data_IF_931290002245
#
_entry.id   IF_931290002245
#
_cell.length_a   1.000
_cell.length_b   1.000
_cell.length_c   1.000
_cell.angle_alpha   90.00
_cell.angle_beta   90.00
_cell.angle_gamma   90.00
#
_symmetry.space_group_name_H-M   'P 1'
#
loop_
_entity.id
_entity.type
_entity.pdbx_description
1 polymer ?
#
# COMPACT_ATOMS: atom_id res chain seq x y z
N UNK A 1 -4.25 -13.43 37.29
CA UNK A 1 -3.60 -12.62 35.94
C UNK A 1 -1.96 -13.58 35.53
N UNK A 2 -1.79 -14.61 35.67
CA UNK A 2 -0.26 -15.27 34.90
C UNK A 2 -0.59 -15.25 33.77
N UNK A 3 -1.56 -15.66 32.88
CA UNK A 3 -2.12 -15.84 31.43
C UNK A 3 -1.05 -14.81 30.72
N UNK A 4 -1.18 -13.47 31.15
CA UNK A 4 -1.06 -11.88 29.87
C UNK A 4 0.33 -11.95 30.06
N UNK A 5 1.29 -12.48 31.00
CA UNK A 5 2.83 -12.17 31.04
C UNK A 5 3.22 -12.98 30.20
N UNK A 6 2.74 -14.61 29.92
CA UNK A 6 3.21 -15.18 29.20
C UNK A 6 3.24 -14.89 28.03
N UNK A 7 1.96 -14.37 27.13
CA UNK A 7 1.35 -14.28 26.19
C UNK A 7 2.25 -12.91 25.64
N UNK A 8 2.71 -12.02 26.29
CA UNK A 8 3.37 -11.07 26.09
C UNK A 8 4.54 -10.89 25.80
N UNK A 9 5.25 -12.08 26.44
CA UNK A 9 6.87 -12.36 26.09
C UNK A 9 6.59 -12.84 24.75
N UNK A 10 5.84 -13.68 24.52
CA UNK A 10 5.94 -14.17 23.14
C UNK A 10 5.50 -13.68 21.72
N UNK A 11 5.09 -12.30 22.19
CA UNK A 11 4.60 -11.10 20.96
C UNK A 11 5.91 -9.95 20.99
N UNK A 12 6.37 -10.19 21.71
CA UNK A 12 7.77 -9.15 21.99
C UNK A 12 8.80 -9.54 20.67
N UNK A 13 9.44 -10.46 20.76
CA UNK A 13 10.16 -10.39 19.49
C UNK A 13 9.86 -9.74 18.23
N UNK A 14 8.25 -10.33 17.88
CA UNK A 14 7.64 -9.32 16.30
C UNK A 14 7.42 -8.61 16.63
N UNK A 15 7.19 -7.83 17.24
CA UNK A 15 7.18 -6.31 17.90
C UNK A 15 8.51 -5.63 17.23
N UNK A 16 9.42 -5.75 18.17
CA UNK A 16 10.75 -5.59 18.38
C UNK A 16 11.50 -5.47 16.64
N UNK A 17 11.23 -6.90 15.97
CA UNK A 17 11.33 -7.12 14.47
C UNK A 17 10.64 -5.91 13.63
N UNK A 18 9.08 -5.65 13.96
CA UNK A 18 8.64 -4.74 13.29
C UNK A 18 9.19 -3.55 13.02
N UNK A 19 9.73 -3.36 14.43
CA UNK A 19 9.86 -1.83 14.40
C UNK A 19 11.64 -1.93 13.94
N UNK A 20 12.16 -2.68 13.75
CA UNK A 20 13.81 -2.74 13.32
C UNK A 20 13.42 -2.76 11.94
N UNK A 21 12.48 -3.59 11.01
CA UNK A 21 12.30 -3.43 9.87
C UNK A 21 11.39 -2.08 9.30
N UNK A 22 10.83 -1.42 10.20
CA UNK A 22 10.35 -0.45 10.00
C UNK A 22 11.49 0.71 9.75
N UNK A 23 12.18 0.86 10.78
CA UNK A 23 13.38 1.49 10.24
C UNK A 23 14.29 1.16 9.50
N UNK A 24 14.24 0.31 8.67
CA UNK A 24 15.21 -0.28 7.75
C UNK A 24 14.74 -0.12 6.38
N UNK A 25 13.49 -0.33 6.36
CA UNK A 25 12.87 -0.05 5.11
C UNK A 25 12.75 1.83 4.83
N UNK A 26 12.39 2.25 5.77
CA UNK A 26 12.23 3.98 6.14
C UNK A 26 13.55 4.78 5.94
N UNK A 27 14.87 4.33 6.07
CA UNK A 27 15.88 5.22 6.15
C UNK A 27 17.31 4.29 5.64
N UNK A 28 17.97 3.16 6.04
CA UNK A 28 18.49 2.52 5.20
C UNK A 28 18.64 2.36 3.83
N UNK A 29 16.87 1.53 3.34
CA UNK A 29 17.08 1.05 1.99
C UNK A 29 17.25 1.85 1.10
N UNK A 30 16.52 3.24 1.56
CA UNK A 30 16.28 4.02 0.60
C UNK A 30 18.01 5.16 0.23
N UNK A 31 18.89 4.47 1.54
CA UNK A 31 20.35 5.31 1.19
C UNK A 31 20.85 4.16 0.36
N UNK A 32 20.86 3.16 0.67
CA UNK A 32 21.86 1.98 -0.08
C UNK A 32 21.18 2.18 -1.50
N UNK A 33 20.21 2.61 -1.61
CA UNK A 33 19.44 2.46 -3.08
C UNK A 33 20.02 4.05 -3.58
N UNK A 34 20.01 4.59 -3.13
CA UNK A 34 20.61 6.54 -3.64
C UNK A 34 22.27 6.08 -3.72
N UNK A 35 22.82 5.64 -2.88
CA UNK A 35 24.54 5.05 -2.83
C UNK A 35 24.89 4.37 -3.84
N UNK A 36 23.86 3.74 -4.53
CA UNK A 36 24.30 2.73 -6.17
C UNK A 36 23.94 3.23 -6.89
N UNK A 37 22.97 4.53 -6.91
CA UNK A 37 22.79 5.50 -8.06
C UNK A 37 21.94 4.45 -8.70
N UNK A 38 21.32 4.29 -7.72
CA UNK A 38 19.41 4.07 -8.05
C UNK A 38 19.18 5.34 -7.45
N UNK A 39 18.82 6.13 -8.17
CA UNK A 39 18.33 7.40 -7.63
C UNK A 39 16.93 6.92 -7.56
N UNK A 40 16.03 8.53 -6.92
CA UNK A 40 14.61 8.31 -6.54
C UNK A 40 13.63 7.84 -7.43
N UNK A 41 13.63 6.39 -7.98
CA UNK A 41 13.12 6.14 -9.13
C UNK A 41 13.01 7.04 -10.82
N UNK A 42 13.34 6.17 -11.95
CA UNK A 42 13.10 7.12 -12.92
C UNK A 42 11.53 6.82 -13.36
N UNK A 43 10.42 7.15 -12.24
CA UNK A 43 9.34 7.15 -12.21
C UNK A 43 8.95 8.33 -13.07
N UNK A 44 7.77 8.64 -13.91
CA UNK A 44 8.16 9.91 -14.76
C UNK A 44 7.58 10.94 -13.59
N UNK A 45 8.62 12.28 -13.68
CA UNK A 45 8.02 14.00 -12.75
C UNK A 45 6.58 13.97 -13.48
N UNK A 46 5.81 14.09 -11.94
CA UNK A 46 4.74 14.88 -12.35
C UNK A 46 4.83 15.88 -11.89
N UNK A 47 4.36 16.84 -12.41
CA UNK A 47 4.12 18.51 -11.89
C UNK A 47 2.72 19.15 -12.09
N UNK A 48 2.56 19.64 -11.02
CA UNK A 48 0.98 19.92 -10.52
C UNK A 48 1.41 20.81 -10.03
N UNK A 49 0.26 22.33 -10.81
CA UNK A 49 0.85 23.60 -10.78
C UNK A 49 -0.81 24.24 -10.04
N UNK A 50 -0.38 25.44 -9.37
CA UNK A 50 -1.68 26.24 -8.79
C UNK A 50 -2.71 26.73 -9.82
N UNK A 51 -3.98 26.25 -9.25
CA UNK A 51 -5.06 27.03 -9.78
C UNK A 51 -5.49 28.42 -9.61
N UNK A 52 -4.44 29.42 -10.18
CA UNK A 52 -5.01 30.49 -9.61
C UNK A 52 -5.45 31.12 -11.36
N UNK A 53 -5.83 32.29 -10.99
CA UNK A 53 -6.49 33.02 -12.24
C UNK A 53 -5.46 33.15 -13.38
N UNK A 54 -5.85 31.89 -14.13
CA UNK A 54 -5.08 31.89 -15.07
C UNK A 54 -4.92 33.85 -15.52
N UNK A 55 -3.46 34.23 -15.37
CA UNK A 55 -2.69 35.68 -16.37
C UNK A 55 -3.14 35.02 -17.84
N UNK A 56 -4.30 35.48 -18.21
CA UNK A 56 -4.51 34.83 -19.58
C UNK A 56 -3.41 35.12 -20.68
N UNK A 57 -2.36 35.77 -20.12
CA UNK A 57 -1.16 36.03 -20.73
C UNK A 57 0.09 34.93 -20.72
N UNK A 58 0.11 34.15 -20.21
CA UNK A 58 0.84 32.79 -19.83
C UNK A 58 0.96 32.11 -21.12
N UNK A 59 1.74 32.29 -22.12
CA UNK A 59 2.53 31.47 -22.96
C UNK A 59 3.38 30.53 -22.99
N UNK A 60 3.29 31.02 -21.64
CA UNK A 60 4.79 30.00 -21.00
C UNK A 60 4.45 29.20 -20.00
N UNK A 61 3.81 27.89 -19.89
CA UNK A 61 4.01 26.97 -18.81
C UNK A 61 5.17 27.31 -17.38
N UNK A 62 6.41 27.79 -17.78
CA UNK A 62 7.60 27.19 -16.94
C UNK A 62 7.23 28.71 -15.85
N UNK A 63 6.39 29.68 -16.46
CA UNK A 63 6.07 30.83 -15.41
C UNK A 63 5.16 30.75 -14.35
N UNK A 64 4.56 29.19 -14.07
CA UNK A 64 3.43 28.81 -12.98
C UNK A 64 3.99 28.25 -12.13
N UNK A 65 3.52 28.81 -10.53
CA UNK A 65 4.55 28.10 -9.10
C UNK A 65 3.99 26.54 -9.30
N UNK A 66 4.78 25.67 -9.24
CA UNK A 66 4.47 24.24 -9.41
C UNK A 66 5.33 23.22 -8.23
N UNK A 67 4.35 22.47 -7.87
CA UNK A 67 4.83 20.99 -7.20
C UNK A 67 5.07 20.10 -8.13
N UNK A 68 6.14 20.05 -7.87
CA UNK A 68 6.85 18.39 -8.35
C UNK A 68 6.93 17.22 -7.84
N UNK A 69 6.28 16.35 -8.43
CA UNK A 69 6.17 14.97 -7.78
C UNK A 69 6.77 13.81 -8.16
N UNK A 70 8.43 13.19 -7.03
CA UNK A 70 8.63 12.44 -7.77
C UNK A 70 8.37 11.01 -6.36
N UNK A 71 7.64 10.04 -7.01
CA UNK A 71 7.59 8.44 -6.64
C UNK A 71 8.25 7.67 -6.73
N UNK A 72 8.31 6.92 -5.76
CA UNK A 72 8.98 5.41 -5.66
C UNK A 72 8.12 4.81 -4.87
N UNK A 73 8.61 3.20 -4.54
CA UNK A 73 8.15 2.24 -3.38
C UNK A 73 8.32 2.90 -2.09
N UNK A 74 9.36 3.32 -1.92
CA UNK A 74 9.92 3.47 -0.81
C UNK A 74 9.90 5.05 0.02
N UNK A 75 10.22 6.00 -1.45
CA UNK A 75 10.32 7.25 -1.13
C UNK A 75 9.12 7.72 -2.21
N UNK A 76 9.03 8.98 -1.30
CA UNK A 76 8.24 10.49 -2.22
C UNK A 76 9.00 11.48 -1.99
N UNK A 77 8.99 12.94 -3.44
CA UNK A 77 9.83 13.45 -2.85
C UNK A 77 8.63 14.70 -3.85
N UNK A 78 8.60 15.51 -3.21
CA UNK A 78 7.18 16.64 -3.52
C UNK A 78 8.23 17.90 -2.95
N UNK A 79 8.86 19.01 -4.54
CA UNK A 79 9.29 19.67 -4.69
C UNK A 79 8.58 21.51 -4.70
N UNK A 80 8.40 21.89 -4.03
CA UNK A 80 7.66 23.21 -4.25
C UNK A 80 8.85 24.02 -4.68
N UNK A 81 8.05 24.35 -5.84
CA UNK A 81 8.97 26.09 -6.85
C UNK A 81 8.09 27.45 -6.81
N UNK A 82 8.10 28.31 -6.59
CA UNK A 82 7.69 29.56 -6.38
C UNK A 82 8.79 30.22 -7.76
N UNK A 83 7.19 31.16 -8.50
CA UNK A 83 7.47 31.94 -9.70
C UNK A 83 8.02 32.94 -9.73
N UNK A 84 8.80 33.72 -10.79
CA UNK A 84 9.86 34.29 -10.77
C UNK A 84 9.67 35.90 -9.91
N UNK A 85 7.72 35.65 -9.83
CA UNK A 85 7.32 36.85 -9.39
C UNK A 85 7.17 36.58 -7.50
N UNK A 86 7.72 35.47 -6.91
CA UNK A 86 7.79 34.47 -5.50
C UNK A 86 6.16 34.12 -5.29
N UNK A 87 5.78 33.91 -6.18
CA UNK A 87 4.30 33.14 -6.06
C UNK A 87 4.63 31.67 -5.50
N UNK A 88 4.26 30.88 -4.46
CA UNK A 88 4.22 29.88 -4.11
C UNK A 88 2.91 28.94 -4.56
N UNK A 89 3.40 27.33 -4.77
CA UNK A 89 1.75 26.49 -5.35
C UNK A 89 0.89 26.27 -4.14
N UNK A 90 -0.09 27.30 -3.53
CA UNK A 90 -0.88 27.48 -2.86
C UNK A 90 -1.90 26.99 -3.30
N UNK A 91 -2.92 26.42 -2.69
CA UNK A 91 -4.53 26.11 -2.66
C UNK A 91 -5.00 24.77 -3.89
N UNK A 92 -5.75 24.83 -4.59
CA UNK A 92 -5.88 24.00 -5.11
C UNK A 92 -4.99 23.32 -6.70
N UNK A 93 -4.31 22.66 -6.36
CA UNK A 93 -2.99 22.02 -7.38
C UNK A 93 -3.78 21.51 -8.67
N UNK A 94 -3.37 21.53 -9.85
CA UNK A 94 -3.41 21.14 -11.40
C UNK A 94 -3.07 20.20 -11.82
N UNK A 95 -3.43 18.58 -12.20
CA UNK A 95 -2.00 17.84 -12.73
C UNK A 95 -2.39 17.93 -13.94
N UNK A 96 -1.92 17.98 -14.83
CA UNK A 96 -1.72 18.08 -16.73
C UNK A 96 -0.90 16.54 -17.11
N UNK A 97 -1.78 15.67 -17.41
CA UNK A 97 -1.49 14.59 -17.66
C UNK A 97 -0.64 14.48 -19.02
N UNK A 98 -0.85 15.24 -19.91
CA UNK A 98 -0.02 15.33 -21.57
C UNK A 98 -0.46 16.59 -21.81
N UNK A 99 0.64 17.66 -23.20
CA UNK A 99 0.91 18.74 -23.63
C UNK A 99 0.00 18.98 -23.96
N UNK A 100 -0.95 17.94 -24.92
CA UNK A 100 -2.31 18.23 -25.85
C UNK A 100 -3.57 17.94 -25.04
N UNK A 101 -4.13 17.70 -23.67
CA UNK A 101 -5.11 16.96 -23.05
C UNK A 101 -5.04 18.24 -22.13
N UNK A 102 -5.75 19.53 -22.05
CA UNK A 102 -6.03 19.58 -20.32
C UNK A 102 -7.41 19.44 -19.47
N UNK A 103 -6.89 18.00 -19.01
CA UNK A 103 -8.08 17.56 -18.42
C UNK A 103 -7.85 18.06 -17.01
N UNK A 104 -7.91 18.63 -16.40
CA UNK A 104 -7.61 19.60 -15.20
C UNK A 104 -7.47 18.30 -13.56
N UNK A 105 -6.83 17.82 -13.29
CA UNK A 105 -7.22 16.73 -12.53
C UNK A 105 -6.85 17.66 -11.02
N UNK A 106 -7.80 18.42 -10.31
CA UNK A 106 -7.20 18.85 -8.76
C UNK A 106 -7.13 17.72 -8.18
N UNK A 107 -5.72 17.96 -7.58
CA UNK A 107 -5.02 17.12 -6.29
C UNK A 107 -4.41 18.28 -4.84
N UNK A 108 -4.58 17.37 -4.27
CA UNK A 108 -4.10 18.01 -2.92
C UNK A 108 -2.89 17.17 -2.51
N UNK A 109 -1.88 18.10 -1.95
CA UNK A 109 -0.50 17.03 -1.06
C UNK A 109 -1.26 17.06 0.34
N UNK A 110 -0.10 15.52 0.45
CA UNK A 110 -0.22 15.37 1.62
C UNK A 110 -0.34 15.96 3.09
N UNK A 111 -1.44 16.50 3.97
CA UNK A 111 -1.01 17.27 4.78
C UNK A 111 0.92 17.37 5.33
N UNK A 112 1.49 16.81 5.06
CA UNK A 112 3.09 16.38 5.66
C UNK A 112 3.71 17.21 4.48
N UNK A 113 3.21 17.75 3.34
CA UNK A 113 4.26 18.14 2.70
C UNK A 113 4.29 20.31 3.02
N UNK A 114 5.33 20.31 2.77
CA UNK A 114 5.25 21.95 3.01
C UNK A 114 5.48 22.81 1.28
N UNK A 115 4.08 23.29 0.72
CA UNK A 115 3.85 23.89 -0.05
C UNK A 115 4.24 25.61 -0.41
N UNK A 116 4.63 25.98 0.72
CA UNK A 116 5.28 27.41 1.00
C UNK A 116 5.59 27.81 2.44
N UNK A 117 6.79 28.59 2.40
CA UNK A 117 7.28 29.46 3.43
C UNK A 117 6.22 30.14 4.07
N UNK A 118 7.28 30.64 5.80
CA UNK A 118 5.95 30.91 6.72
C UNK A 118 5.73 32.89 5.64
N UNK A 119 4.91 33.19 5.90
CA UNK A 119 4.52 34.89 5.09
C UNK A 119 5.85 35.42 4.88
N UNK A 120 6.63 35.45 6.35
CA UNK A 120 7.50 36.54 6.53
C UNK A 120 8.82 36.24 5.68
N UNK A 121 8.43 35.08 5.21
CA UNK A 121 9.81 34.60 4.25
C UNK A 121 9.77 34.18 2.76
N UNK A 122 8.97 34.50 1.72
CA UNK A 122 8.34 34.21 1.01
C UNK A 122 9.37 34.48 -0.19
N UNK A 123 10.38 34.97 -0.29
CA UNK A 123 11.26 36.18 -0.65
C UNK A 123 12.28 35.40 -0.49
N UNK A 124 12.56 34.34 0.58
CA UNK A 124 14.29 34.14 1.09
C UNK A 124 14.68 32.59 0.38
N UNK A 125 13.42 32.00 0.01
CA UNK A 125 13.16 30.66 -0.98
C UNK A 125 13.40 30.76 -2.18
N UNK A 126 14.05 29.31 -2.59
CA UNK A 126 13.65 29.32 -4.11
C UNK A 126 13.32 27.78 -4.69
N UNK A 127 13.15 27.07 -3.76
CA UNK A 127 12.57 25.78 -3.53
C UNK A 127 12.44 25.09 -2.13
N UNK A 128 11.78 24.28 -1.90
CA UNK A 128 11.29 23.69 -0.46
C UNK A 128 11.08 22.41 -1.06
N UNK A 129 12.00 21.49 -1.13
CA UNK A 129 11.99 19.47 -1.20
C UNK A 129 11.33 19.14 0.38
N UNK A 130 10.53 18.42 0.21
CA UNK A 130 9.17 17.69 1.05
C UNK A 130 9.58 15.80 1.16
N UNK A 131 10.58 15.27 1.77
CA UNK A 131 10.71 13.89 1.24
C UNK A 131 9.79 13.47 2.47
N UNK A 132 9.22 12.19 1.79
CA UNK A 132 8.68 11.29 2.80
C UNK A 132 8.94 9.61 2.47
N UNK A 133 9.27 8.97 3.56
CA UNK A 133 9.80 7.75 3.24
C UNK A 133 9.42 6.31 4.19
N UNK A 134 9.26 5.23 3.70
CA UNK A 134 8.70 4.27 4.73
C UNK A 134 7.94 3.22 3.54
N UNK A 135 7.38 2.05 4.05
CA UNK A 135 6.79 1.22 3.37
C UNK A 135 6.21 0.03 4.13
N UNK A 136 5.33 -0.31 3.81
CA UNK A 136 4.01 -0.07 3.22
C UNK A 136 3.27 1.22 3.27
N UNK A 137 3.30 2.09 4.54
CA UNK A 137 2.85 3.28 4.85
C UNK A 137 4.20 4.56 5.09
N UNK A 138 4.20 5.48 5.01
CA UNK A 138 5.21 6.59 4.68
C UNK A 138 4.90 6.83 6.28
N UNK A 139 6.40 6.90 6.77
CA UNK A 139 6.57 6.75 8.46
C UNK A 139 7.23 7.88 8.98
N UNK A 140 8.48 8.31 8.21
CA UNK A 140 8.98 9.54 7.91
C UNK A 140 8.63 10.22 7.51
N UNK A 141 8.85 11.78 7.49
CA UNK A 141 8.58 12.89 6.58
C UNK A 141 9.74 14.06 6.94
N UNK A 142 10.57 14.89 6.14
CA UNK A 142 11.78 15.72 6.28
C UNK A 142 11.88 16.34 5.49
N UNK A 143 12.34 18.04 5.11
CA UNK A 143 12.46 19.11 4.34
C UNK A 143 13.75 19.36 4.19
N UNK A 144 14.24 19.86 3.27
CA UNK A 144 15.11 20.70 2.60
C UNK A 144 15.05 21.96 1.79
N UNK A 145 15.09 23.06 2.83
CA UNK A 145 15.14 24.28 1.69
C UNK A 145 16.03 25.05 1.49
N UNK A 146 16.09 25.50 0.32
CA UNK A 146 17.21 26.17 -0.54
C UNK A 146 16.79 27.53 -0.96
N UNK A 147 17.97 28.37 -0.58
CA UNK A 147 17.75 29.98 -0.31
C UNK A 147 17.56 30.61 -1.67
N UNK A 148 17.08 31.64 -1.78
CA UNK A 148 17.33 32.36 -3.28
C UNK A 148 18.85 33.06 -3.25
N UNK A 149 19.87 32.11 -4.16
CA UNK A 149 21.09 32.95 -4.32
C UNK A 149 20.94 34.30 -5.20
N UNK A 150 21.10 35.62 -4.30
CA UNK A 150 21.50 36.96 -4.70
C UNK A 150 22.54 37.49 -6.00
N UNK A 151 22.16 36.14 -7.08
CA UNK A 151 23.03 35.89 -8.62
C UNK A 151 24.46 36.52 -8.70
N UNK A 152 25.66 36.60 -7.48
CA UNK A 152 27.02 36.89 -7.33
C UNK A 152 28.15 36.12 -7.15
N UNK A 153 27.31 34.80 -6.40
CA UNK A 153 28.48 33.90 -6.65
C UNK A 153 27.65 32.45 -6.58
N UNK A 154 27.65 31.49 -7.76
CA UNK A 154 27.11 30.44 -8.34
C UNK A 154 27.56 29.35 -7.16
N UNK A 155 28.19 29.44 -6.08
CA UNK A 155 28.74 28.52 -5.29
C UNK A 155 26.99 27.80 -4.73
N UNK A 156 27.14 26.30 -4.41
CA UNK A 156 26.12 25.64 -4.08
C UNK A 156 25.18 26.16 -2.81
N UNK A 157 24.56 26.37 -3.20
CA UNK A 157 22.72 26.67 -2.40
C UNK A 157 22.46 25.72 -1.48
N UNK A 158 23.17 26.24 -0.61
CA UNK A 158 23.03 24.87 0.79
C UNK A 158 21.75 24.90 1.32
N UNK A 159 21.19 23.56 1.16
CA UNK A 159 20.05 23.55 2.13
C UNK A 159 20.37 23.66 3.58
N UNK A 160 18.75 24.06 3.87
CA UNK A 160 18.30 24.44 5.18
C UNK A 160 17.77 23.01 5.69
N UNK A 161 18.08 21.76 6.28
CA UNK A 161 17.56 21.11 6.52
C UNK A 161 16.35 21.07 7.52
N UNK A 162 14.75 20.81 7.40
CA UNK A 162 14.37 20.62 8.91
C UNK A 162 13.50 19.68 9.06
N UNK A 163 14.01 19.48 10.18
CA UNK A 163 13.36 17.83 10.25
C UNK A 163 13.95 16.54 9.79
N UNK A 164 15.34 16.83 9.38
CA UNK A 164 15.83 15.87 8.08
C UNK A 164 17.89 16.15 8.47
N UNK A 165 18.13 14.83 8.34
CA UNK A 165 19.40 15.42 8.64
C UNK A 165 20.23 14.84 6.81
N UNK A 166 21.26 16.26 6.73
CA UNK A 166 21.69 16.37 5.17
C UNK A 166 22.93 15.54 5.66
N UNK A 167 23.13 14.86 4.06
CA UNK A 167 24.51 13.70 4.28
C UNK A 167 25.21 14.60 3.28
N UNK A 168 24.35 15.87 2.44
CA UNK A 168 25.25 16.45 1.42
C UNK A 168 24.64 16.25 -0.13
N UNK A 169 25.29 16.20 -1.09
CA UNK A 169 25.63 15.81 -2.50
C UNK A 169 25.74 14.67 -2.95
N UNK A 170 25.21 13.89 -3.33
CA UNK A 170 26.15 12.64 -4.21
C UNK A 170 24.71 13.09 -5.48
N UNK A 171 25.55 12.70 -6.35
CA UNK A 171 25.50 12.36 -8.18
C UNK A 171 24.46 13.84 -7.89
N UNK A 172 24.61 14.96 -7.48
CA UNK A 172 24.13 15.98 -7.97
C UNK A 172 22.51 16.30 -7.11
N UNK A 173 22.14 15.29 -6.23
CA UNK A 173 21.23 15.51 -5.76
C UNK A 173 21.80 15.63 -4.20
N UNK A 174 20.59 16.36 -3.66
CA UNK A 174 20.65 16.67 -1.94
C UNK A 174 19.94 15.28 -1.04
N UNK A 175 20.97 14.90 -0.57
CA UNK A 175 20.31 13.33 0.45
C UNK A 175 20.52 13.62 1.78
N UNK A 176 19.26 13.80 2.15
CA UNK A 176 18.84 13.65 3.90
C UNK A 176 18.03 12.67 4.10
N UNK A 177 17.77 12.37 5.37
CA UNK A 177 17.41 11.49 6.25
C UNK A 177 16.23 12.01 7.27
N UNK A 178 15.06 11.89 6.60
CA UNK A 178 13.69 12.54 7.29
C UNK A 178 13.78 12.15 8.66
N UNK A 179 13.56 12.99 9.90
CA UNK A 179 13.66 12.41 10.86
C UNK A 179 12.27 13.03 11.34
N UNK A 180 11.25 13.65 11.41
CA UNK A 180 9.82 14.21 11.77
C UNK A 180 9.10 12.31 11.70
N UNK A 181 8.65 12.32 12.58
CA UNK A 181 7.91 10.94 12.62
C UNK A 181 6.51 10.90 12.17
N UNK A 182 5.67 10.28 11.82
CA UNK A 182 4.25 9.97 10.97
C UNK A 182 3.61 8.80 12.11
N UNK A 183 3.10 9.18 12.88
CA UNK A 183 2.98 7.91 14.17
C UNK A 183 2.04 7.15 13.68
N UNK A 184 0.96 7.33 12.66
CA UNK A 184 0.06 6.17 11.87
C UNK A 184 0.65 5.69 10.78
N UNK A 185 1.83 6.22 10.26
CA UNK A 185 2.86 5.98 9.35
C UNK A 185 3.83 4.17 9.83
N UNK A 186 4.27 5.00 11.29
CA UNK A 186 5.02 4.33 12.07
C UNK A 186 4.20 2.88 12.85
N UNK A 187 3.06 2.85 13.22
CA UNK A 187 2.26 1.78 13.81
C UNK A 187 1.99 0.91 12.71
N UNK A 188 1.20 1.92 11.64
CA UNK A 188 0.77 0.69 10.68
C UNK A 188 2.05 -0.45 10.08
N UNK A 189 3.33 0.49 9.43
CA UNK A 189 4.63 -0.63 9.26
C UNK A 189 4.95 -1.73 10.37
N UNK A 190 4.93 -1.53 11.63
CA UNK A 190 5.20 -2.10 13.01
C UNK A 190 4.31 -3.33 13.15
N UNK A 191 3.07 -2.63 12.94
CA UNK A 191 1.98 -3.98 12.44
C UNK A 191 2.36 -5.18 11.50
N UNK A 192 2.11 -4.28 10.85
CA UNK A 192 2.48 -5.30 8.94
C UNK A 192 3.88 -6.13 9.13
N UNK A 193 4.96 -5.13 9.62
CA UNK A 193 6.28 -5.95 9.33
C UNK A 193 5.82 -7.35 10.50
N UNK A 194 5.90 -7.07 11.97
CA UNK A 194 5.29 -7.97 12.93
C UNK A 194 4.64 -8.27 12.54
N UNK A 195 3.50 -8.99 11.98
CA UNK A 195 2.85 -9.43 11.27
C UNK A 195 3.51 -10.35 10.30
N UNK A 196 3.83 -10.15 9.11
CA UNK A 196 5.09 -10.65 7.98
C UNK A 196 6.20 -11.69 8.75
N UNK A 197 6.63 -11.05 9.88
CA UNK A 197 7.59 -11.90 10.39
C UNK A 197 7.17 -13.01 11.58
N UNK A 198 6.18 -12.81 11.90
CA UNK A 198 5.05 -13.77 12.73
C UNK A 198 4.60 -14.99 11.50
N UNK A 199 4.19 -14.45 10.59
CA UNK A 199 3.57 -15.31 9.66
C UNK A 199 4.92 -16.41 9.15
N UNK A 200 6.37 -15.76 8.76
CA UNK A 200 7.02 -16.38 8.33
C UNK A 200 8.00 -17.25 9.45
N UNK A 201 7.38 -16.98 10.67
CA UNK A 201 8.09 -18.15 11.49
C UNK A 201 6.76 -19.40 11.50
N UNK A 202 5.61 -18.78 12.38
CA UNK A 202 4.46 -19.50 12.60
C UNK A 202 4.05 -20.61 11.43
N UNK A 203 4.08 -20.04 10.41
CA UNK A 203 2.95 -20.67 9.30
C UNK A 203 3.99 -21.89 8.78
N UNK A 204 5.44 -21.92 8.57
CA UNK A 204 6.05 -23.31 7.93
C UNK A 204 6.08 -24.16 9.54
N UNK A 205 6.49 -23.82 10.71
CA UNK A 205 5.68 -24.91 11.72
C UNK A 205 4.57 -25.04 11.69
N UNK A 206 3.49 -24.44 11.57
CA UNK A 206 2.12 -25.05 11.32
C UNK A 206 1.86 -26.09 10.28
N UNK A 207 2.55 -25.45 9.14
CA UNK A 207 2.51 -26.50 7.70
C UNK A 207 3.49 -28.14 8.56
N UNK A 208 4.56 -27.65 8.60
CA UNK A 208 5.39 -28.61 9.16
C UNK A 208 4.81 -29.66 10.10
N UNK A 209 4.07 -29.47 11.19
CA UNK A 209 2.98 -29.96 11.89
C UNK A 209 1.97 -30.60 11.02
N UNK A 210 1.40 -29.63 10.79
CA UNK A 210 -0.12 -30.16 9.55
C UNK A 210 0.64 -31.50 8.95
N UNK A 211 1.93 -31.14 7.93
CA UNK A 211 2.13 -32.49 7.22
C UNK A 211 2.28 -33.64 7.99
N UNK A 212 3.10 -33.88 9.15
CA UNK A 212 3.35 -34.75 10.32
C UNK A 212 1.87 -35.40 10.87
N UNK A 213 1.34 -34.83 10.98
CA UNK A 213 -0.04 -34.74 11.33
C UNK A 213 -0.84 -36.04 10.16
N UNK A 214 -0.39 -35.29 8.48
CA UNK A 214 -1.70 -36.24 7.61
C UNK A 214 -0.39 -37.55 7.35
N UNK A 215 0.38 -37.67 8.10
CA UNK A 215 1.50 -38.63 7.19
C UNK A 215 1.78 -39.86 8.75
N UNK A 216 0.09 -39.63 9.64
CA UNK A 216 -0.23 -40.03 11.07
C UNK A 216 1.01 -40.09 12.32
N UNK A 217 2.21 -38.91 11.37
CA UNK A 217 2.89 -38.95 12.79
C UNK A 217 2.51 -37.65 13.62
N UNK A 218 2.79 -37.64 15.39
CA UNK A 218 2.36 -37.20 16.21
C UNK A 218 3.29 -35.47 15.67
N UNK A 219 2.43 -34.57 15.49
CA UNK A 219 2.60 -33.58 15.68
C UNK A 219 3.94 -32.66 16.07
N UNK A 220 4.11 -32.98 17.91
CA UNK A 220 5.38 -32.53 18.38
C UNK A 220 6.48 -33.48 18.05
N UNK A 221 6.62 -34.46 18.47
CA UNK A 221 7.38 -35.54 18.42
C UNK A 221 8.02 -36.05 17.57
N UNK A 222 6.94 -36.34 16.24
CA UNK A 222 7.14 -37.16 15.11
C UNK A 222 7.16 -38.26 14.98
N UNK A 223 7.04 -38.92 16.34
CA UNK A 223 6.41 -40.52 16.40
C UNK A 223 5.58 -41.30 15.53
N UNK A 224 5.69 -42.04 14.32
CA UNK A 224 4.79 -42.85 13.36
C UNK A 224 3.54 -43.33 14.25
N UNK A 225 2.40 -43.10 14.04
CA UNK A 225 0.93 -43.77 14.45
C UNK A 225 1.21 -45.05 13.65
N UNK A 226 0.56 -45.97 14.41
CA UNK A 226 0.56 -47.35 13.04
C UNK A 226 -1.06 -46.77 12.54
N UNK A 227 -1.26 -47.04 11.07
CA UNK A 227 -1.97 -46.44 10.33
C UNK A 227 -3.41 -47.32 10.28
N UNK A 228 -2.83 -48.60 10.58
CA UNK A 228 -4.22 -49.58 10.87
C UNK A 228 -4.67 -49.28 11.74
N UNK A 229 -4.21 -48.87 13.38
CA UNK A 229 -5.01 -49.04 14.23
C UNK A 229 -6.64 -48.29 13.73
N UNK A 230 -7.86 -48.92 14.70
CA UNK A 230 -8.92 -48.43 14.15
C UNK A 230 -9.43 -46.91 14.48
N UNK A 231 -8.58 -47.13 15.74
CA UNK A 231 -8.72 -45.92 17.09
C UNK A 231 -7.66 -45.17 16.93
N UNK A 232 -7.43 -43.71 16.62
CA UNK A 232 -6.45 -43.17 16.84
C UNK A 232 -6.61 -42.77 18.49
N UNK A 233 -5.40 -42.94 19.66
CA UNK A 233 -5.23 -42.87 20.52
C UNK A 233 -5.22 -41.71 20.70
N UNK A 234 -6.09 -40.94 22.51
CA UNK A 234 -6.37 -39.62 22.58
C UNK A 234 -4.48 -38.63 23.23
N UNK A 235 -3.43 -39.67 23.38
CA UNK A 235 -2.63 -39.03 23.89
C UNK A 235 -1.68 -39.79 22.91
N UNK A 236 -0.14 -38.99 22.91
CA UNK A 236 0.70 -39.71 22.12
C UNK A 236 1.56 -40.36 22.76
N UNK A 237 2.00 -41.62 22.89
CA UNK A 237 2.64 -42.62 23.51
C UNK A 237 3.82 -42.05 24.18
N UNK A 238 4.55 -41.30 23.13
CA UNK A 238 5.73 -41.25 23.46
C UNK A 238 5.83 -39.89 24.49
N UNK A 239 5.14 -38.42 23.61
CA UNK A 239 5.54 -37.46 24.30
C UNK A 239 4.33 -37.07 25.06
N UNK A 240 3.21 -38.13 25.67
CA UNK A 240 2.22 -38.05 26.26
C UNK A 240 1.60 -36.75 25.97
N UNK A 241 1.90 -35.72 24.67
CA UNK A 241 0.94 -35.02 24.39
C UNK A 241 -0.64 -35.20 23.60
N UNK A 242 -1.72 -34.59 24.49
CA UNK A 242 -3.22 -35.00 24.27
C UNK A 242 -2.84 -34.23 22.75
N UNK A 243 -3.16 -35.60 21.65
CA UNK A 243 -3.35 -35.17 20.29
C UNK A 243 -4.89 -33.67 20.82
N UNK A 244 -4.66 -32.58 20.22
CA UNK A 244 -6.11 -31.62 20.30
C UNK A 244 -7.08 -32.47 19.08
N UNK A 245 -7.83 -33.40 20.12
CA UNK A 245 -9.14 -33.87 19.14
C UNK A 245 -9.61 -32.71 18.34
N UNK A 246 -9.60 -33.27 17.34
CA UNK A 246 -8.86 -31.93 16.13
C UNK A 246 -10.37 -30.84 15.74
N UNK A 247 -10.25 -30.07 16.52
CA UNK A 247 -11.52 -28.70 16.66
C UNK A 247 -11.69 -28.42 15.05
N UNK A 248 -10.86 -28.85 14.24
CA UNK A 248 -10.95 -28.44 12.95
C UNK A 248 -10.99 -30.04 11.88
N UNK A 249 -11.35 -31.06 12.56
CA UNK A 249 -11.76 -32.48 12.01
C UNK A 249 -11.99 -32.07 10.32
N UNK A 250 -12.85 -30.76 10.47
CA UNK A 250 -13.71 -29.97 9.53
C UNK A 250 -12.31 -29.59 8.29
N UNK A 251 -10.98 -29.26 8.77
CA UNK A 251 -9.75 -28.06 7.77
C UNK A 251 -8.69 -29.38 7.58
N UNK A 252 -8.94 -30.79 7.41
CA UNK A 252 -8.70 -31.57 6.58
C UNK A 252 -9.35 -31.09 5.09
N UNK A 253 -8.87 -30.27 3.80
CA UNK A 253 -9.36 -29.45 3.41
C UNK A 253 -10.85 -30.78 2.56
N UNK A 254 -11.82 -30.58 2.96
CA UNK A 254 -12.66 -30.98 2.20
C UNK A 254 -13.04 -30.69 0.80
N UNK A 255 -13.53 -31.39 -0.11
CA UNK A 255 -14.12 -30.19 -0.67
C UNK A 255 -14.71 -29.07 -0.33
N UNK A 256 -14.15 -28.03 -1.19
CA UNK A 256 -15.14 -26.87 -0.78
C UNK A 256 -16.19 -26.45 -0.91
N UNK A 257 -17.33 -26.57 0.20
CA UNK A 257 -18.66 -26.90 0.54
C UNK A 257 -19.38 -26.48 -0.88
N UNK A 258 -18.68 -25.49 -1.27
CA UNK A 258 -19.43 -24.72 -3.01
C UNK A 258 -18.71 -24.39 -4.10
N UNK A 259 -17.74 -25.31 -4.36
CA UNK A 259 -16.70 -25.61 -5.31
C UNK A 259 -16.80 -24.57 -6.17
N UNK A 260 -18.53 -25.01 -7.17
CA UNK A 260 -18.82 -24.46 -8.46
C UNK A 260 -19.58 -22.94 -8.18
N UNK A 261 -19.85 -22.50 -6.76
CA UNK A 261 -20.38 -21.31 -6.30
C UNK A 261 -19.45 -20.35 -6.28
N UNK A 262 -17.96 -20.59 -5.73
CA UNK A 262 -17.09 -20.17 -5.90
C UNK A 262 -16.05 -19.84 -6.70
N UNK A 263 -15.77 -20.85 -8.04
CA UNK A 263 -15.40 -20.43 -9.39
C UNK A 263 -16.49 -19.30 -10.18
N UNK A 264 -17.96 -19.18 -9.51
CA UNK A 264 -18.35 -18.07 -10.42
C UNK A 264 -18.17 -17.00 -9.55
N UNK A 265 -17.83 -16.95 -7.78
CA UNK A 265 -17.17 -15.79 -7.78
C UNK A 265 -16.25 -15.32 -8.17
N UNK A 266 -15.04 -16.01 -8.55
CA UNK A 266 -14.19 -16.23 -8.98
C UNK A 266 -13.87 -15.20 -10.35
N UNK A 267 -14.85 -15.62 -11.42
CA UNK A 267 -14.52 -15.65 -12.59
C UNK A 267 -16.00 -13.84 -12.52
N UNK A 268 -16.37 -13.56 -11.84
CA UNK A 268 -16.82 -12.61 -11.86
C UNK A 268 -16.58 -11.39 -11.30
N UNK A 269 -15.87 -11.62 -10.41
CA UNK A 269 -14.81 -10.55 -9.74
C UNK A 269 -13.38 -10.45 -10.58
N UNK A 270 -13.19 -11.43 -11.19
CA UNK A 270 -11.86 -11.60 -12.24
C UNK A 270 -12.68 -10.76 -14.00
N UNK A 271 -14.12 -10.40 -14.00
CA UNK A 271 -14.60 -9.77 -14.99
C UNK A 271 -14.60 -8.15 -14.53
N UNK A 272 -15.21 -8.50 -13.57
CA UNK A 272 -15.34 -7.07 -12.69
C UNK A 272 -13.49 -5.66 -13.07
N UNK A 273 -12.57 -6.59 -12.69
CA UNK A 273 -11.19 -6.25 -12.73
C UNK A 273 -10.84 -5.79 -14.30
N UNK A 274 -10.96 -6.69 -15.13
CA UNK A 274 -10.77 -6.24 -16.56
C UNK A 274 -11.64 -5.19 -17.16
N UNK A 275 -13.26 -5.58 -16.78
CA UNK A 275 -14.02 -4.14 -17.43
C UNK A 275 -13.72 -2.97 -16.84
N UNK A 276 -13.26 -2.79 -15.15
CA UNK A 276 -13.00 -1.71 -14.62
C UNK A 276 -11.32 -1.17 -15.25
N UNK A 277 -10.66 -1.96 -15.54
CA UNK A 277 -9.33 -1.84 -16.32
C UNK A 277 -9.60 -1.08 -17.62
N UNK A 278 -10.59 -1.79 -18.23
CA UNK A 278 -11.45 -1.15 -19.63
C UNK A 278 -11.71 -0.09 -19.34
N UNK A 279 -12.36 0.79 -18.76
CA UNK A 279 -13.23 1.67 -18.09
C UNK A 279 -12.43 2.78 -17.92
N UNK A 280 -11.25 2.72 -17.00
CA UNK A 280 -10.49 3.13 -16.67
C UNK A 280 -9.02 3.54 -17.41
N UNK A 281 -8.94 3.01 -18.44
CA UNK A 281 -7.99 3.01 -19.48
C UNK A 281 -8.81 3.98 -20.84
N UNK A 282 -9.83 3.97 -21.41
CA UNK A 282 -10.86 4.91 -21.60
C UNK A 282 -11.10 6.28 -21.35
N UNK A 283 -10.62 6.86 -19.99
CA UNK A 283 -10.55 7.89 -19.12
C UNK A 283 -11.70 7.75 -18.35
N UNK A 284 -12.52 6.64 -17.97
CA UNK A 284 -13.52 7.04 -17.01
C UNK A 284 -13.38 7.14 -15.53
N UNK A 285 -14.34 7.40 -14.80
CA UNK A 285 -13.76 7.79 -13.33
C UNK A 285 -13.77 6.93 -12.40
N UNK A 286 -13.23 5.82 -11.57
CA UNK A 286 -13.49 5.34 -10.19
C UNK A 286 -14.91 5.91 -9.48
N UNK A 287 -16.02 5.70 -9.42
CA UNK A 287 -16.83 5.67 -8.64
C UNK A 287 -16.96 5.10 -7.19
N UNK A 288 -16.13 3.89 -7.09
CA UNK A 288 -16.22 3.91 -5.90
C UNK A 288 -15.41 4.53 -4.74
N UNK A 289 -14.98 5.10 -3.79
CA UNK A 289 -14.52 5.81 -2.95
C UNK A 289 -13.26 4.97 -2.71
N UNK A 290 -13.61 3.83 -2.28
CA UNK A 290 -12.19 3.11 -1.66
C UNK A 290 -11.39 2.32 -2.82
N UNK A 291 -12.30 2.28 -3.72
CA UNK A 291 -11.00 1.63 -5.24
C UNK A 291 -10.56 2.93 -5.50
N UNK A 292 -11.26 4.24 -5.12
CA UNK A 292 -10.47 5.50 -6.43
C UNK A 292 -8.75 5.31 -4.73
N UNK A 293 -8.95 5.86 -3.64
CA UNK A 293 -8.24 5.73 -2.93
C UNK A 293 -6.93 4.79 -3.30
N UNK A 294 -7.40 3.39 -3.08
CA UNK A 294 -6.05 2.81 -3.63
C UNK A 294 -5.53 2.95 -4.60
N UNK A 295 -6.41 3.25 -5.81
CA UNK A 295 -6.22 3.04 -7.04
C UNK A 295 -4.67 4.24 -7.27
N UNK A 296 -5.05 5.40 -6.25
CA UNK A 296 -4.48 6.78 -6.63
C UNK A 296 -3.25 6.40 -5.30
N UNK A 297 -3.16 5.32 -4.56
CA UNK A 297 -1.98 5.32 -3.82
C UNK A 297 -1.19 3.84 -4.43
N UNK A 298 -1.88 2.92 -4.90
CA UNK A 298 -0.79 1.65 -5.49
C UNK A 298 -1.36 1.80 -6.82
N UNK A 299 -1.61 2.21 -7.64
CA UNK A 299 -1.94 2.28 -8.85
C UNK A 299 -3.13 1.11 -9.37
N UNK A 300 -3.32 0.82 -10.83
CA UNK A 300 -3.71 -0.14 -11.27
C UNK A 300 -3.41 -1.42 -10.77
N UNK A 301 -2.29 -1.81 -10.19
CA UNK A 301 -1.94 -2.57 -9.53
C UNK A 301 -2.30 -3.39 -7.58
N UNK A 302 -2.93 -2.31 -7.29
CA UNK A 302 -3.25 -1.93 -5.86
C UNK A 302 -4.77 -2.12 -5.90
N UNK A 303 -5.33 -1.26 -6.96
CA UNK A 303 -6.91 -2.21 -7.01
C UNK A 303 -7.14 -3.60 -7.19
N UNK A 304 -6.12 -3.98 -8.21
CA UNK A 304 -5.98 -5.75 -8.96
C UNK A 304 -5.75 -6.43 -7.31
N UNK A 305 -4.84 -6.40 -6.36
CA UNK A 305 -4.25 -6.86 -5.06
C UNK A 305 -5.34 -6.69 -4.16
N UNK A 306 -5.99 -5.54 -3.98
CA UNK A 306 -7.12 -4.90 -3.52
C UNK A 306 -8.69 -6.18 -3.68
N UNK A 307 -8.74 -6.38 -4.91
CA UNK A 307 -9.93 -7.30 -5.30
C UNK A 307 -9.88 -8.59 -4.98
N UNK A 308 -8.67 -9.06 -5.01
CA UNK A 308 -8.13 -10.67 -5.11
C UNK A 308 -8.07 -10.56 -3.64
N UNK A 309 -7.91 -9.80 -2.47
CA UNK A 309 -7.56 -10.07 -1.27
C UNK A 309 -9.21 -9.92 -0.63
N UNK A 310 -10.06 -9.07 -1.34
CA UNK A 310 -11.17 -9.03 -1.19
C UNK A 310 -12.43 -10.22 -1.12
N UNK A 311 -11.90 -11.07 -2.58
CA UNK A 311 -12.35 -11.88 -3.07
C UNK A 311 -12.14 -13.27 -1.80
N UNK A 312 -10.73 -13.36 -2.08
CA UNK A 312 -10.20 -14.43 -0.85
C UNK A 312 -10.73 -14.28 0.25
N UNK A 313 -10.54 -13.19 0.77
CA UNK A 313 -11.78 -13.24 2.24
C UNK A 313 -13.28 -13.67 2.27
N UNK A 314 -14.12 -12.89 1.18
CA UNK A 314 -15.35 -13.77 0.91
C UNK A 314 -15.05 -15.28 0.66
N UNK A 315 -14.16 -15.68 0.33
CA UNK A 315 -14.37 -17.43 0.61
C UNK A 315 -14.05 -17.81 1.58
N UNK A 316 -13.21 -17.12 1.90
CA UNK A 316 -12.89 -17.75 3.63
C UNK A 316 -14.07 -17.38 4.79
N UNK A 317 -14.51 -16.25 4.45
CA UNK A 317 -15.89 -16.02 5.50
C UNK A 317 -17.00 -16.76 4.58
N UNK A 318 -17.66 -17.64 3.57
CA UNK A 318 -18.52 -18.61 3.52
C UNK A 318 -18.19 -19.88 3.80
N UNK A 319 -16.57 -20.36 3.94
CA UNK A 319 -16.22 -21.63 4.25
C UNK A 319 -16.48 -21.86 5.76
N UNK A 320 -15.94 -20.51 6.64
CA UNK A 320 -16.06 -20.26 7.76
C UNK A 320 -17.79 -20.67 8.42
N UNK A 321 -17.95 -19.72 7.67
CA UNK A 321 -19.83 -19.88 8.01
C UNK A 321 -20.67 -21.08 7.58
N UNK A 322 -20.47 -21.64 6.41
CA UNK A 322 -20.81 -23.15 5.67
C UNK A 322 -20.65 -24.22 6.67
N UNK A 323 -18.99 -24.32 7.80
CA UNK A 323 -19.09 -24.94 9.09
C UNK A 323 -19.81 -24.70 10.07
N UNK A 324 -20.17 -23.32 10.34
CA UNK A 324 -21.24 -23.17 11.30
C UNK A 324 -22.71 -23.53 11.08
N UNK A 325 -22.82 -23.14 9.90
CA UNK A 325 -24.37 -23.08 9.26
C UNK A 325 -24.48 -23.08 7.99
N UNK A 326 -24.56 -24.41 7.31
CA UNK A 326 -24.74 -25.02 5.97
C UNK A 326 -25.91 -23.64 5.03
N UNK A 327 -26.49 -23.76 5.27
CA UNK A 327 -27.54 -22.73 4.95
C UNK A 327 -27.22 -21.20 4.76
N UNK A 328 -26.66 -20.39 5.90
CA UNK A 328 -26.23 -19.27 6.01
C UNK A 328 -25.10 -19.33 5.03
N UNK A 329 -23.49 -19.99 5.01
CA UNK A 329 -22.81 -20.15 4.01
C UNK A 329 -23.60 -20.11 2.70
N UNK A 330 -24.47 -21.38 2.17
CA UNK A 330 -24.59 -21.02 1.03
C UNK A 330 -25.25 -19.21 0.50
N UNK A 331 -26.33 -19.47 1.65
CA UNK A 331 -27.01 -17.68 1.18
C UNK A 331 -25.77 -16.82 0.11
N UNK A 332 -24.81 -16.65 1.49
CA UNK A 332 -23.53 -15.57 1.37
C UNK A 332 -23.36 -15.89 0.11
N UNK A 333 -22.53 -17.05 -0.21
CA UNK A 333 -22.18 -17.32 -1.51
C UNK A 333 -22.81 -16.74 -2.30
N UNK A 334 -24.12 -17.23 -2.73
CA UNK A 334 -25.13 -16.87 -3.51
C UNK A 334 -25.35 -14.67 -3.59
N UNK A 335 -25.34 -14.77 -2.16
CA UNK A 335 -25.28 -13.28 -2.35
C UNK A 335 -23.98 -12.65 -2.61
N UNK A 336 -22.88 -12.60 -2.77
CA UNK A 336 -21.69 -12.73 -2.95
C UNK A 336 -21.94 -12.32 -4.57
N UNK A 337 -22.07 -13.70 -5.60
CA UNK A 337 -21.91 -13.59 -6.53
C UNK A 337 -23.22 -12.53 -7.14
N UNK A 338 -24.23 -12.49 -6.47
CA UNK A 338 -25.16 -11.47 -7.31
C UNK A 338 -24.75 -10.10 -7.00
N UNK A 339 -24.34 -9.79 -5.92
CA UNK A 339 -23.23 -8.04 -5.27
C UNK A 339 -22.28 -7.97 -6.31
N UNK A 340 -21.61 -9.00 -6.41
CA UNK A 340 -20.35 -8.97 -7.64
C UNK A 340 -20.79 -8.79 -8.75
N UNK A 341 -21.65 -9.25 -9.17
CA UNK A 341 -22.27 -9.69 -10.73
C UNK A 341 -22.73 -8.26 -10.82
N UNK A 342 -23.36 -7.49 -9.92
CA UNK A 342 -24.33 -5.68 -10.56
C UNK A 342 -23.21 -4.75 -11.12
N UNK A 343 -21.62 -4.69 -10.67
CA UNK A 343 -20.66 -3.79 -11.63
C UNK A 343 -20.06 -4.37 -12.60
N UNK A 344 -20.01 -5.53 -12.85
CA UNK A 344 -19.74 -6.16 -14.06
C UNK A 344 -20.98 -6.06 -15.27
N UNK A 345 -22.18 -5.86 -14.91
CA UNK A 345 -23.28 -5.47 -16.00
C UNK A 345 -23.61 -4.01 -16.20
N UNK A 346 -23.40 -3.82 -15.18
CA UNK A 346 -23.10 -1.83 -15.36
C UNK A 346 -22.06 -1.87 -16.57
N UNK A 347 -20.98 -2.53 -15.70
CA UNK A 347 -19.74 -1.40 -16.94
C UNK A 347 -20.16 -2.25 -18.42
N UNK A 348 -20.38 -3.32 -18.53
CA UNK A 348 -20.74 -4.03 -19.76
C UNK A 348 -21.93 -3.13 -20.64
N UNK A 349 -23.01 -2.57 -19.52
CA UNK A 349 -23.81 -1.67 -20.59
C UNK A 349 -23.16 -0.78 -20.75
N UNK A 350 -22.75 0.30 -20.08
CA UNK A 350 -21.61 1.43 -20.26
C UNK A 350 -20.54 0.95 -21.54
N UNK A 351 -19.59 0.35 -21.36
CA UNK A 351 -19.40 -0.20 -22.90
C UNK A 351 -19.90 -0.24 -23.88
N UNK A 352 -21.09 -1.33 -24.23
CA UNK A 352 -22.06 -1.14 -25.43
C UNK A 352 -22.72 0.14 -25.48
N UNK A 353 -22.90 1.38 -24.43
CA UNK A 353 -23.67 2.04 -24.41
C UNK A 353 -22.59 3.14 -25.23
N UNK A 354 -21.71 3.32 -25.13
CA UNK A 354 -20.22 4.05 -25.64
C UNK A 354 -20.24 3.58 -27.38
N UNK A 355 -20.11 2.55 -27.22
CA UNK A 355 -19.54 2.01 -28.51
C UNK A 355 -20.61 1.86 -29.43
N UNK A 356 -21.91 1.92 -29.43
CA UNK A 356 -22.90 1.53 -30.30
C UNK A 356 -23.58 2.77 -30.66
N UNK A 357 -23.17 4.07 -29.84
CA UNK A 357 -23.82 5.64 -29.87
C UNK A 357 -22.69 5.89 -29.30
N UNK A 358 -21.79 6.30 -30.21
CA UNK A 358 -20.78 7.74 -30.33
C UNK A 358 -21.46 8.90 -30.89
N UNK A 359 -21.38 9.94 -29.48
CA UNK A 359 -21.70 10.80 -29.60
C UNK A 359 -20.90 11.61 -30.85
#
# INVERSE_FOLDING_TARGET
MPLAREQLRWLGPFFFGGLLATLFVAWALPLLAVTRGAGFGEERMRTWFAAGPARADADSPHRMPALELQRSALTERYSAVPTDDGYWPVGPLLEYRDESTLVPAKRTPPAAVVVAPPDGELGAWSRIDTLLVGWPFRAFSGEAWFRTLQQRDAAEAVAEARGAWSLGLMQDDFVFVPLRPRWLGIVGNIVFWGSVAWAAVALPLAIRRHRREKYGKCGKCGYTMDTHAVKRPDRCPECGVAFARDPLGFARSPEMHFQNTYVWVIFISSLDIMLTWKILSRGGVEVNPVAAIVIDAWGMHGAIAFKFALMMWVIVACEILARLRRSAGRFLATAAIAISAVPVVWSLFLLVLTEFFPE
#
